data_IF_253204801655
#
_entry.id   IF_253204801655
#
_cell.length_a   1.000
_cell.length_b   1.000
_cell.length_c   1.000
_cell.angle_alpha   90.00
_cell.angle_beta   90.00
_cell.angle_gamma   90.00
#
_symmetry.space_group_name_H-M   'P 1'
#
loop_
_entity.id
_entity.type
_entity.pdbx_description
1 polymer ?
#
# COMPACT_ATOMS: atom_id res chain seq x y z
N UNK A 1 1.15 14.65 -13.32
CA UNK A 1 2.57 14.78 -12.63
C UNK A 1 3.93 14.26 -13.22
N UNK A 2 3.62 12.82 -13.54
CA UNK A 2 4.99 12.11 -13.25
C UNK A 2 5.58 12.41 -15.14
N UNK A 3 4.27 12.75 -15.97
CA UNK A 3 4.87 12.91 -17.33
C UNK A 3 5.71 14.22 -17.42
N UNK A 4 5.06 15.10 -16.45
CA UNK A 4 6.09 16.65 -16.69
C UNK A 4 6.99 16.53 -16.03
N UNK A 5 7.02 16.00 -14.79
CA UNK A 5 8.41 15.23 -14.43
C UNK A 5 9.70 14.79 -15.14
N UNK A 6 9.22 14.01 -15.78
CA UNK A 6 10.10 12.83 -17.06
C UNK A 6 10.52 14.07 -17.95
N UNK A 7 9.00 14.55 -18.66
CA UNK A 7 9.95 15.89 -19.45
C UNK A 7 10.78 16.52 -19.28
N UNK A 8 10.83 17.19 -18.08
CA UNK A 8 11.58 18.22 -17.14
C UNK A 8 12.84 17.31 -17.22
N UNK A 9 12.95 16.22 -17.08
CA UNK A 9 14.44 15.68 -16.68
C UNK A 9 15.33 15.43 -18.16
N UNK A 10 14.18 15.46 -19.37
CA UNK A 10 14.70 15.03 -20.67
C UNK A 10 15.50 16.43 -20.86
N UNK A 11 14.85 17.65 -20.11
CA UNK A 11 15.48 19.23 -20.97
C UNK A 11 16.97 19.42 -20.07
N UNK A 12 17.08 18.12 -18.91
CA UNK A 12 18.19 18.67 -17.79
C UNK A 12 20.01 18.02 -18.77
N UNK A 13 20.80 19.14 -18.76
CA UNK A 13 22.50 18.73 -18.86
C UNK A 13 22.64 17.54 -18.43
N UNK A 14 22.20 17.43 -16.95
CA UNK A 14 22.16 16.03 -16.16
C UNK A 14 21.59 15.62 -15.22
N UNK A 15 20.36 14.76 -15.85
CA UNK A 15 19.35 14.33 -15.31
C UNK A 15 19.54 13.66 -14.21
N UNK A 16 18.91 13.11 -13.28
CA UNK A 16 19.39 12.59 -11.55
C UNK A 16 19.34 10.85 -11.90
N UNK A 17 20.27 10.39 -10.95
CA UNK A 17 20.30 9.24 -11.33
C UNK A 17 19.46 8.19 -10.94
N UNK A 18 18.07 8.34 -10.47
CA UNK A 18 17.35 7.79 -10.19
C UNK A 18 15.82 7.99 -9.86
N UNK A 19 14.88 7.64 -10.07
CA UNK A 19 13.47 7.97 -10.28
C UNK A 19 12.91 7.05 -9.35
N UNK A 20 12.53 7.29 -7.38
CA UNK A 20 11.46 6.19 -7.64
C UNK A 20 10.53 6.96 -7.66
N UNK A 21 9.31 6.16 -8.11
CA UNK A 21 8.01 6.56 -8.28
C UNK A 21 7.06 6.01 -7.26
N UNK A 22 6.02 6.95 -6.50
CA UNK A 22 5.24 5.94 -6.02
C UNK A 22 3.99 5.14 -7.31
N UNK A 23 3.74 4.21 -6.84
CA UNK A 23 2.81 3.13 -7.11
C UNK A 23 1.46 2.97 -6.14
N UNK A 24 0.65 2.05 -6.58
CA UNK A 24 0.25 1.43 -5.15
C UNK A 24 -0.41 -0.29 -5.89
N UNK A 25 -0.58 -0.36 -4.56
CA UNK A 25 -1.33 -2.47 -4.46
C UNK A 25 -2.25 -2.37 -5.59
N UNK A 26 -3.21 -0.98 -5.63
CA UNK A 26 -4.01 -1.05 -7.04
C UNK A 26 -3.61 -1.51 -8.29
N UNK A 27 -2.60 -1.92 -8.69
CA UNK A 27 -1.64 -1.93 -9.66
C UNK A 27 -2.21 -3.95 -9.87
N UNK A 28 -2.30 -4.49 -8.94
CA UNK A 28 -2.83 -5.84 -9.19
C UNK A 28 -3.83 -6.06 -9.45
N UNK A 29 -5.35 -4.79 -9.49
CA UNK A 29 -6.86 -5.57 -8.95
C UNK A 29 -7.07 -6.74 -7.99
N UNK A 30 -7.75 -6.83 -8.50
CA UNK A 30 -8.30 -8.60 -6.87
C UNK A 30 -7.73 -9.42 -7.28
N UNK A 31 -7.03 -9.95 -6.39
CA UNK A 31 -6.55 -11.07 -6.51
C UNK A 31 -7.10 -12.52 -5.82
N UNK A 32 -8.00 -12.33 -4.62
CA UNK A 32 -8.46 -12.83 -3.57
C UNK A 32 -7.79 -13.61 -2.66
N UNK A 33 -7.13 -14.82 -2.35
CA UNK A 33 -6.53 -15.08 -1.41
C UNK A 33 -4.83 -15.66 -2.00
N UNK A 34 -4.92 -15.56 -3.27
CA UNK A 34 -3.54 -15.60 -3.68
C UNK A 34 -2.69 -14.23 -2.95
N UNK A 35 -1.39 -14.82 -2.89
CA UNK A 35 0.05 -14.44 -2.75
C UNK A 35 0.37 -14.32 -3.52
N UNK A 36 0.49 -12.33 -3.44
CA UNK A 36 0.94 -11.13 -4.25
C UNK A 36 2.43 -10.75 -4.23
N UNK A 37 3.53 -11.38 -5.40
CA UNK A 37 4.55 -10.26 -5.56
C UNK A 37 4.57 -9.73 -6.48
N UNK A 38 5.97 -8.75 -6.77
CA UNK A 38 6.34 -8.51 -7.57
C UNK A 38 6.06 -8.86 -9.11
N UNK A 39 6.35 -10.21 -9.21
CA UNK A 39 5.96 -11.28 -10.70
C UNK A 39 4.46 -11.01 -10.38
N UNK A 40 3.87 -11.26 -9.95
CA UNK A 40 2.15 -11.40 -9.92
C UNK A 40 1.50 -10.46 -11.00
N UNK A 41 1.05 -11.35 -12.15
CA UNK A 41 0.10 -10.62 -13.28
C UNK A 41 -0.55 -9.82 -12.63
N UNK A 42 -1.15 -8.61 -13.26
CA UNK A 42 -2.43 -7.79 -12.86
C UNK A 42 -3.80 -8.55 -13.03
N UNK A 43 -5.08 -8.43 -12.50
CA UNK A 43 -6.14 -8.72 -12.85
C UNK A 43 -6.47 -7.19 -13.29
N UNK A 44 -7.64 -7.12 -15.02
CA UNK A 44 -7.50 -5.71 -15.46
C UNK A 44 -8.70 -5.18 -15.01
N UNK A 45 -8.68 -3.65 -14.70
CA UNK A 45 -9.75 -2.80 -13.83
C UNK A 45 -9.29 -1.51 -14.05
N UNK A 46 -10.11 -0.69 -13.65
CA UNK A 46 -9.89 0.40 -12.95
C UNK A 46 -8.42 1.00 -12.22
N UNK A 47 -8.60 0.03 -11.44
CA UNK A 47 -7.36 0.74 -10.21
C UNK A 47 -5.85 0.06 -11.18
N UNK A 48 -6.01 -0.86 -12.04
CA UNK A 48 -5.03 -1.67 -12.57
C UNK A 48 -4.25 -0.69 -13.70
N UNK A 49 -5.06 -0.05 -14.40
CA UNK A 49 -5.25 0.71 -15.86
C UNK A 49 -4.53 1.95 -15.03
N UNK A 50 -5.36 2.75 -13.96
CA UNK A 50 -4.90 3.95 -13.43
C UNK A 50 -3.36 3.48 -13.19
N UNK A 51 -2.88 2.78 -12.26
CA UNK A 51 -2.02 2.17 -11.77
C UNK A 51 -0.45 1.81 -13.30
N UNK A 52 -0.92 1.45 -13.99
CA UNK A 52 -0.57 1.03 -14.82
C UNK A 52 0.40 2.13 -15.80
N UNK A 53 -0.49 3.01 -16.47
CA UNK A 53 -0.57 4.59 -16.70
C UNK A 53 0.41 5.38 -15.70
N UNK A 54 0.59 5.25 -14.86
CA UNK A 54 1.10 5.95 -13.86
C UNK A 54 2.65 5.09 -14.17
N UNK A 55 3.16 4.02 -13.45
CA UNK A 55 4.12 3.36 -14.11
C UNK A 55 4.59 3.85 -15.46
N UNK A 56 4.08 3.61 -16.28
CA UNK A 56 4.38 3.37 -17.89
C UNK A 56 4.96 4.74 -17.77
N UNK A 57 4.53 6.13 -17.41
CA UNK A 57 5.19 7.44 -17.38
C UNK A 57 6.61 7.37 -16.84
N UNK A 58 6.66 6.87 -15.68
CA UNK A 58 7.72 6.64 -14.68
C UNK A 58 8.80 6.09 -15.86
N UNK A 59 8.53 4.71 -16.26
CA UNK A 59 9.49 3.86 -17.11
C UNK A 59 10.05 4.70 -18.10
N UNK A 60 9.49 6.09 -18.43
CA UNK A 60 9.97 6.51 -19.98
C UNK A 60 11.54 7.44 -19.74
N UNK A 61 11.45 7.42 -17.84
CA UNK A 61 12.99 8.12 -17.72
C UNK A 61 14.03 7.25 -17.61
N UNK A 62 13.58 5.95 -18.12
CA UNK A 62 15.14 4.55 -18.23
C UNK A 62 15.63 5.14 -19.26
N UNK A 63 15.14 5.90 -20.45
CA UNK A 63 15.43 6.02 -22.06
C UNK A 63 16.45 7.26 -22.37
N UNK A 64 16.86 7.98 -20.51
CA UNK A 64 17.23 9.00 -20.30
C UNK A 64 18.42 8.54 -19.04
N UNK A 65 18.61 7.46 -19.15
CA UNK A 65 19.97 6.68 -18.36
C UNK A 65 19.85 6.98 -16.99
N UNK A 66 18.24 7.22 -16.67
CA UNK A 66 17.77 7.22 -15.24
C UNK A 66 17.31 6.01 -14.39
N UNK A 67 17.87 5.31 -13.23
CA UNK A 67 16.76 4.34 -13.13
C UNK A 67 15.73 4.54 -12.45
N UNK A 68 14.64 3.56 -12.23
CA UNK A 68 13.55 3.89 -11.97
C UNK A 68 13.09 2.40 -10.85
N UNK A 69 12.73 2.60 -9.97
CA UNK A 69 11.82 1.89 -8.88
C UNK A 69 10.35 2.22 -8.70
N UNK A 70 9.84 1.44 -8.51
CA UNK A 70 8.25 1.74 -9.04
C UNK A 70 7.89 1.17 -7.58
N UNK A 71 7.15 1.79 -6.25
CA UNK A 71 6.71 0.87 -4.94
C UNK A 71 5.66 1.35 -4.68
N UNK A 72 4.93 -0.03 -5.34
CA UNK A 72 3.26 -0.39 -5.34
C UNK A 72 2.99 -0.48 -3.52
N UNK A 73 2.89 0.38 -3.15
CA UNK A 73 1.88 0.44 -1.46
C UNK A 73 0.94 0.42 -1.27
N UNK A 74 1.01 -0.29 -0.10
CA UNK A 74 -0.17 -1.06 0.50
C UNK A 74 -0.45 0.45 1.13
N UNK A 75 -1.56 0.25 2.07
CA UNK A 75 -2.19 1.43 2.95
C UNK A 75 -1.29 1.75 4.21
N UNK A 76 -0.34 2.46 3.84
CA UNK A 76 0.21 3.49 5.17
C UNK A 76 -0.69 3.52 6.35
N UNK A 77 -0.30 2.99 7.15
CA UNK A 77 -1.23 3.84 8.57
C UNK A 77 0.03 4.49 9.05
N UNK A 78 -0.82 5.91 9.47
CA UNK A 78 -0.46 6.87 10.62
C UNK A 78 -1.85 7.20 11.32
N UNK A 79 -0.98 7.67 12.42
CA UNK A 79 -2.63 8.36 13.37
C UNK A 79 -2.58 10.29 12.89
N UNK A 80 -2.13 10.30 12.16
CA UNK A 80 -2.30 11.53 11.26
C UNK A 80 -2.86 11.66 10.24
N UNK A 81 -3.08 11.03 9.68
CA UNK A 81 -3.18 10.59 7.99
C UNK A 81 -3.99 9.56 7.97
N UNK A 82 -4.12 9.71 6.67
CA UNK A 82 -4.49 8.33 5.61
C UNK A 82 -5.79 8.13 6.13
N UNK A 83 -5.48 6.51 5.75
CA UNK A 83 -7.01 5.74 6.21
C UNK A 83 -7.32 5.07 7.57
N UNK A 84 -6.38 5.10 8.43
CA UNK A 84 -6.19 4.81 9.55
C UNK A 84 -6.91 6.10 10.85
N UNK A 85 -6.01 7.15 10.27
CA UNK A 85 -6.58 8.37 10.83
C UNK A 85 -8.28 8.81 10.61
N UNK A 86 -9.10 8.12 9.61
CA UNK A 86 -10.50 8.31 9.51
C UNK A 86 -11.22 7.13 10.27
N UNK A 87 -10.45 5.88 10.31
CA UNK A 87 -10.70 4.78 11.11
C UNK A 87 -11.00 4.77 12.84
N UNK A 88 -10.72 5.93 13.49
CA UNK A 88 -10.16 6.46 14.72
C UNK A 88 -11.02 6.65 15.36
N UNK A 89 -11.92 6.81 14.81
CA UNK A 89 -12.86 8.21 15.12
C UNK A 89 -14.31 7.05 15.36
N UNK A 90 -14.88 6.24 14.35
CA UNK A 90 -15.56 5.09 14.59
C UNK A 90 -15.27 4.22 15.34
N UNK A 91 -13.94 3.54 15.62
CA UNK A 91 -13.54 2.68 16.55
C UNK A 91 -13.46 3.40 18.12
N UNK A 92 -12.88 4.32 18.34
CA UNK A 92 -12.95 5.05 19.41
C UNK A 92 -14.67 5.18 20.13
N UNK A 93 -15.45 5.63 19.19
CA UNK A 93 -16.54 5.51 19.68
C UNK A 93 -17.61 4.03 19.66
N UNK A 94 -16.34 3.08 19.37
CA UNK A 94 -17.26 1.34 19.78
C UNK A 94 -18.36 1.36 18.37
N UNK A 95 -17.97 2.17 17.27
CA UNK A 95 -19.12 1.53 16.06
C UNK A 95 -17.80 1.12 15.06
N UNK A 96 -16.68 0.83 15.49
CA UNK A 96 -16.01 0.21 14.42
C UNK A 96 -15.77 -1.17 14.21
N UNK A 97 -15.86 -1.75 13.25
CA UNK A 97 -15.93 -3.05 12.88
C UNK A 97 -15.87 -3.60 11.20
N UNK A 98 -15.31 -5.00 11.19
CA UNK A 98 -15.27 -5.35 9.79
C UNK A 98 -15.99 -5.23 8.76
N UNK A 99 -14.91 -4.90 7.72
CA UNK A 99 -15.98 -4.37 5.96
C UNK A 99 -16.04 -5.82 5.68
N UNK A 100 -17.62 -5.95 5.19
CA UNK A 100 -18.41 -6.78 4.13
C UNK A 100 -17.89 -8.29 4.78
N UNK A 101 -17.47 -8.75 4.11
CA UNK A 101 -16.81 -10.17 4.98
C UNK A 101 -16.36 -10.40 5.94
N UNK A 102 -15.22 -9.56 5.98
CA UNK A 102 -13.96 -9.21 6.19
C UNK A 102 -12.92 -10.04 6.16
N UNK A 103 -13.15 -11.24 5.31
CA UNK A 103 -12.03 -12.20 4.46
C UNK A 103 -10.67 -11.54 3.72
N UNK A 104 -10.79 -10.46 3.46
CA UNK A 104 -10.19 -9.96 1.90
C UNK A 104 -8.88 -9.54 2.95
N UNK A 105 -7.85 -9.48 2.18
CA UNK A 105 -6.32 -9.09 2.79
C UNK A 105 -6.31 -7.74 2.48
N UNK A 106 -6.01 -7.35 3.71
CA UNK A 106 -5.58 -5.73 3.75
C UNK A 106 -3.61 -5.67 3.62
N UNK A 107 -3.49 -5.17 2.91
CA UNK A 107 -2.32 -5.19 2.98
C UNK A 107 -2.04 -3.61 3.89
N UNK A 108 -1.19 -3.70 3.93
CA UNK A 108 -0.63 -2.50 5.77
C UNK A 108 0.80 -2.22 5.51
N UNK A 109 1.45 -1.14 5.29
CA UNK A 109 2.68 -0.84 6.38
C UNK A 109 2.52 -0.02 6.85
N UNK A 110 3.93 -0.13 8.02
CA UNK A 110 3.50 1.19 8.72
C UNK A 110 4.34 2.77 8.52
N UNK A 111 4.23 3.33 8.67
CA UNK A 111 4.71 5.09 8.15
C UNK A 111 6.46 4.72 8.30
N UNK A 112 6.75 4.43 9.03
CA UNK A 112 8.44 4.42 9.36
C UNK A 112 8.91 3.56 8.51
N UNK A 113 8.59 2.61 8.21
CA UNK A 113 8.80 1.34 6.87
C UNK A 113 8.71 1.83 5.60
N UNK A 114 7.76 2.73 5.53
CA UNK A 114 7.70 3.19 4.16
C UNK A 114 8.78 3.94 3.76
N UNK A 115 9.09 4.92 4.68
CA UNK A 115 10.02 5.60 4.07
C UNK A 115 11.44 5.14 4.57
N UNK A 116 11.50 4.40 4.94
CA UNK A 116 12.99 3.62 5.04
C UNK A 116 13.08 2.99 3.96
N UNK A 117 12.30 2.39 3.30
CA UNK A 117 11.74 1.74 1.95
C UNK A 117 12.26 2.64 0.71
N UNK A 118 11.89 4.12 0.78
CA UNK A 118 12.02 4.86 0.02
C UNK A 118 13.52 5.30 0.17
N UNK A 119 14.01 5.35 1.41
CA UNK A 119 15.44 5.51 1.95
C UNK A 119 16.66 4.31 1.08
N UNK A 120 16.22 3.22 1.18
CA UNK A 120 16.92 2.41 0.80
C UNK A 120 17.13 2.26 -0.41
N UNK A 121 16.10 2.39 -1.26
CA UNK A 121 15.71 2.58 -2.56
C UNK A 121 16.49 3.53 -3.37
N UNK A 122 16.42 4.66 -2.64
CA UNK A 122 17.91 6.03 -3.02
C UNK A 122 19.35 5.40 -3.16
N UNK A 123 19.51 4.82 -1.65
CA UNK A 123 20.57 4.50 -1.59
C UNK A 123 21.16 3.17 -2.53
N UNK A 124 20.30 1.87 -2.41
CA UNK A 124 20.90 0.97 -3.29
C UNK A 124 21.26 1.18 -4.88
N UNK A 125 22.07 1.09 -5.29
CA UNK A 125 21.94 1.77 -6.40
C UNK A 125 22.00 0.80 -7.79
N UNK A 126 21.70 -0.57 -7.35
CA UNK A 126 21.52 -1.82 -7.91
C UNK A 126 19.95 -1.98 -8.09
N UNK A 127 19.03 -1.40 -7.03
CA UNK A 127 17.45 -1.58 -7.28
C UNK A 127 16.85 -1.04 -8.34
N UNK A 128 16.07 -1.70 -9.24
CA UNK A 128 15.39 -1.29 -10.36
C UNK A 128 14.01 -2.02 -10.13
N UNK A 129 12.92 -1.53 -11.16
CA UNK A 129 11.80 -2.08 -11.85
C UNK A 129 10.62 -1.85 -10.58
N UNK A 130 9.51 -2.73 -10.00
CA UNK A 130 8.91 -2.98 -8.93
C UNK A 130 9.19 -3.55 -7.87
N UNK A 131 8.47 -2.39 -6.41
CA UNK A 131 8.40 -3.08 -5.15
C UNK A 131 7.20 -3.01 -4.53
N UNK A 132 6.92 -3.97 -4.02
CA UNK A 132 5.54 -4.31 -3.26
C UNK A 132 6.51 -3.39 -1.68
N UNK A 133 5.69 -2.54 -1.35
CA UNK A 133 5.72 -2.11 -0.27
C UNK A 133 4.57 -2.43 0.81
N UNK A 134 4.39 -3.19 1.47
CA UNK A 134 3.27 -3.67 2.32
C UNK A 134 4.62 -4.14 3.42
N UNK A 135 3.90 -4.48 4.49
CA UNK A 135 4.68 -5.40 5.78
C UNK A 135 4.53 -6.44 5.48
N UNK A 136 5.34 -7.61 5.81
CA UNK A 136 5.43 -9.28 5.42
C UNK A 136 4.74 -9.95 5.78
N UNK A 137 3.61 -9.66 6.91
CA UNK A 137 2.95 -10.25 7.55
C UNK A 137 1.30 -9.91 7.20
N UNK A 138 0.86 -10.53 5.96
CA UNK A 138 -0.21 -9.80 5.49
C UNK A 138 -1.66 -10.53 6.03
N UNK A 139 -2.15 -9.49 6.50
CA UNK A 139 -3.39 -10.14 7.68
C UNK A 139 -4.66 -9.39 6.80
N UNK A 140 -5.86 -10.65 7.27
CA UNK A 140 -7.42 -10.32 6.59
C UNK A 140 -7.31 -8.90 7.20
N UNK A 141 -8.45 -8.26 6.71
CA UNK A 141 -9.48 -7.45 7.03
C UNK A 141 -10.24 -7.41 8.48
N UNK A 142 -10.55 -8.67 8.91
CA UNK A 142 -11.14 -9.17 10.38
C UNK A 142 -10.20 -9.33 11.03
N UNK A 143 -8.88 -9.68 10.92
CA UNK A 143 -7.69 -9.75 11.52
C UNK A 143 -6.82 -8.16 12.12
N UNK A 144 -7.30 -7.25 11.01
CA UNK A 144 -6.94 -5.88 10.94
C UNK A 144 -7.65 -5.42 12.30
N UNK A 145 -9.32 -5.45 11.82
CA UNK A 145 -10.16 -4.66 12.59
C UNK A 145 -9.94 -5.66 14.36
N UNK A 146 -9.57 -6.49 14.19
CA UNK A 146 -10.05 -6.97 15.88
C UNK A 146 -8.37 -6.72 16.57
N UNK A 147 -7.47 -6.27 15.78
CA UNK A 147 -6.26 -5.88 16.34
C UNK A 147 -6.18 -4.49 16.89
N UNK A 148 -6.77 -3.82 15.81
CA UNK A 148 -7.15 -1.72 16.17
C UNK A 148 -7.84 -1.77 17.26
N UNK A 149 -9.16 -2.75 17.56
CA UNK A 149 -10.38 -2.68 18.82
C UNK A 149 -9.43 -3.14 19.63
N UNK A 150 -8.68 -4.24 19.38
CA UNK A 150 -7.51 -4.45 20.95
C UNK A 150 -6.81 -3.66 21.46
N UNK A 151 -6.21 -2.66 20.66
CA UNK A 151 -4.99 -1.65 21.00
C UNK A 151 -6.01 -0.56 21.34
N UNK A 152 -6.95 0.14 21.08
CA UNK A 152 -8.38 0.92 21.32
C UNK A 152 -8.87 0.59 22.90
N UNK A 153 -8.83 -0.72 22.92
CA UNK A 153 -9.27 -1.57 24.07
C UNK A 153 -11.17 -1.19 23.90
N UNK A 154 -11.55 -0.91 22.39
CA UNK A 154 -13.03 -1.18 22.17
C UNK A 154 -13.60 -2.34 21.08
N UNK A 155 -14.92 -2.51 21.73
CA UNK A 155 -15.16 -4.08 21.13
C UNK A 155 -15.23 -3.43 19.10
N UNK A 156 -15.22 -4.22 18.64
CA UNK A 156 -15.53 -3.84 16.90
C UNK A 156 -16.83 -5.36 16.96
N UNK A 157 -17.86 -5.04 16.99
CA UNK A 157 -19.11 -5.50 16.89
C UNK A 157 -19.78 -5.13 15.98
N UNK A 158 -20.21 -4.29 15.14
CA UNK A 158 -20.68 -3.66 14.17
C UNK A 158 -19.88 -3.70 12.74
N UNK A 159 -20.06 -5.52 12.05
CA UNK A 159 -19.60 -5.00 11.00
C UNK A 159 -20.43 -4.05 9.77
N UNK A 160 -19.49 -3.29 8.82
CA UNK A 160 -20.32 -2.81 7.72
C UNK A 160 -20.63 -3.62 6.96
N UNK A 161 -21.97 -3.88 6.33
CA UNK A 161 -22.45 -4.50 5.37
C UNK A 161 -21.91 -3.97 3.96
N UNK A 162 -21.32 -4.91 3.14
CA UNK A 162 -21.47 -4.19 1.05
C UNK A 162 -22.44 -3.20 0.88
N UNK A 163 -23.76 -3.50 1.10
CA UNK A 163 -24.91 -2.73 0.64
C UNK A 163 -24.58 -1.46 1.49
N UNK A 164 -23.99 -1.00 2.73
CA UNK A 164 -23.92 -0.12 3.26
C UNK A 164 -22.54 1.08 3.28
N UNK A 165 -21.61 0.08 2.89
CA UNK A 165 -20.37 0.40 1.86
C UNK A 165 -20.68 1.37 0.79
N UNK A 166 -21.28 0.50 -0.22
CA UNK A 166 -21.69 1.29 -1.20
C UNK A 166 -22.63 2.18 -1.42
N UNK A 167 -23.57 2.05 -0.30
CA UNK A 167 -24.07 4.00 -0.58
C UNK A 167 -23.47 5.16 -0.02
N UNK A 168 -22.91 4.39 1.18
CA UNK A 168 -21.92 5.57 1.80
C UNK A 168 -20.77 6.32 0.74
N UNK A 169 -20.34 5.38 0.39
CA UNK A 169 -18.66 5.23 -0.39
C UNK A 169 -19.07 5.38 -2.20
N UNK A 170 -20.30 4.86 -2.40
CA UNK A 170 -20.45 4.53 -3.85
C UNK A 170 -18.95 3.59 -4.79
N UNK A 171 -18.99 3.71 -5.90
CA UNK A 171 -17.40 2.99 -6.13
C UNK A 171 -16.61 2.98 -5.54
N UNK A 172 -16.23 3.89 -4.59
CA UNK A 172 -15.02 3.72 -3.77
C UNK A 172 -15.22 2.40 -3.24
N UNK A 173 -15.99 2.05 -2.79
CA UNK A 173 -16.26 1.16 -2.05
C UNK A 173 -15.29 -0.31 -1.90
N UNK A 174 -15.88 -0.30 -3.93
CA UNK A 174 -14.72 -1.89 -4.31
C UNK A 174 -13.55 -1.52 -3.86
N UNK A 175 -12.91 -0.35 -3.47
CA UNK A 175 -11.35 -0.10 -3.31
C UNK A 175 -10.99 -0.73 -1.94
N UNK A 176 -12.27 -0.86 -1.00
CA UNK A 176 -12.32 -1.12 0.48
C UNK A 176 -12.42 -2.63 0.59
N UNK A 177 -12.73 -3.37 -0.45
CA UNK A 177 -12.97 -4.57 -0.31
C UNK A 177 -12.47 -5.39 -1.14
N UNK A 178 -11.82 -4.52 -2.17
CA UNK A 178 -10.28 -5.91 -2.98
C UNK A 178 -9.56 -6.41 -1.78
N UNK A 179 -9.25 -7.42 -2.16
CA UNK A 179 -8.07 -8.76 -1.39
C UNK A 179 -6.58 -8.35 -2.69
N UNK A 180 -6.17 -8.08 -1.64
CA UNK A 180 -4.82 -8.51 -2.21
C UNK A 180 -3.51 -8.58 -0.73
N UNK A 181 -3.56 -10.17 -0.51
CA UNK A 181 -2.38 -10.46 0.11
C UNK A 181 -1.06 -10.10 -0.48
N UNK A 182 -0.35 -9.16 -0.61
CA UNK A 182 0.77 -8.65 -0.77
C UNK A 182 1.85 -9.05 0.17
N UNK A 183 2.66 -9.21 -0.54
CA UNK A 183 4.53 -9.92 0.02
C UNK A 183 5.33 -9.02 -0.57
N UNK A 184 6.06 -8.23 0.18
CA UNK A 184 7.27 -7.42 -0.19
C UNK A 184 8.65 -8.45 -0.75
N UNK A 185 8.09 -9.30 -1.60
CA UNK A 185 8.82 -10.69 -1.77
C UNK A 185 10.34 -9.87 -1.76
N UNK A 186 11.02 -8.66 -3.13
CA UNK A 186 12.10 -8.39 -3.09
C UNK A 186 13.04 -7.62 -2.03
N UNK A 187 12.14 -7.03 -1.74
CA UNK A 187 12.77 -6.21 -0.29
C UNK A 187 13.24 -7.17 0.23
N UNK A 188 12.58 -8.45 0.64
CA UNK A 188 13.48 -9.17 1.92
C UNK A 188 14.65 -9.99 1.41
N UNK A 189 14.07 -10.55 0.10
CA UNK A 189 15.80 -11.09 -0.87
C UNK A 189 16.69 -9.96 -1.11
N UNK A 190 16.35 -9.13 -1.01
CA UNK A 190 17.32 -8.26 -1.14
C UNK A 190 17.66 -7.80 0.19
N UNK A 191 17.30 -7.95 1.31
CA UNK A 191 18.38 -8.01 2.57
C UNK A 191 17.06 -6.51 3.32
N UNK A 192 15.77 -6.24 2.97
CA UNK A 192 15.21 -4.77 3.54
C UNK A 192 14.83 -5.87 5.36
N UNK A 193 15.36 -4.75 5.76
CA UNK A 193 14.85 -4.84 7.38
C UNK A 193 14.05 -4.09 7.69
N UNK A 194 12.32 -5.06 7.79
CA UNK A 194 11.42 -3.79 8.47
C UNK A 194 11.42 -3.91 10.04
N UNK A 195 11.28 -2.68 9.95
CA UNK A 195 11.20 -2.33 12.06
C UNK A 195 9.64 -2.56 12.38
N UNK A 196 8.65 -2.61 11.54
CA UNK A 196 7.04 -2.93 12.39
C UNK A 196 6.52 -3.93 11.19
N UNK A 197 7.58 -5.30 11.13
CA UNK A 197 6.64 -6.60 10.38
C UNK A 197 5.31 -7.23 11.04
N UNK A 198 5.18 -6.81 11.98
CA UNK A 198 3.86 -7.12 12.98
C UNK A 198 3.04 -6.07 13.36
N UNK A 199 1.93 -6.79 12.82
CA UNK A 199 0.69 -5.17 12.84
C UNK A 199 0.43 -5.39 14.23
N UNK A 200 0.35 -5.84 15.23
CA UNK A 200 0.01 -5.17 16.61
C UNK A 200 1.21 -4.12 17.52
N UNK A 201 2.49 -4.67 16.63
CA UNK A 201 3.66 -3.92 17.23
C UNK A 201 3.48 -2.68 15.90
N UNK A 202 3.17 -2.30 14.95
CA UNK A 202 2.89 -1.41 13.99
C UNK A 202 1.91 -0.02 15.24
N UNK A 203 0.51 -0.93 15.26
CA UNK A 203 -0.47 -0.33 16.00
C UNK A 203 -0.06 0.18 17.17
N UNK A 204 0.48 -0.72 18.33
CA UNK A 204 0.74 0.10 19.29
C UNK A 204 2.00 1.32 19.14
N UNK A 205 3.13 1.41 18.43
CA UNK A 205 3.47 2.29 18.22
C UNK A 205 3.26 3.55 17.61
N UNK A 206 1.86 3.25 17.25
CA UNK A 206 1.02 4.26 16.51
C UNK A 206 0.25 5.15 17.33
N UNK A 207 -0.45 4.44 18.11
CA UNK A 207 -1.52 4.40 19.61
C UNK A 207 -1.71 4.76 20.78
N UNK A 208 -0.24 4.11 21.15
CA UNK A 208 0.11 3.58 22.14
C UNK A 208 0.62 5.04 23.06
#
# INVERSE_FOLDING_TARGET
>A
TTRKLVEWMRGMESPPKALISASAVGYYGEQGDRIITEDTPPTPGFTHDLCEQWENEALKAESLGVRVCLVRTGVVLDRDGGALAKMLLPFKMGAGGRLGSGKHYFPWIHRADIVAIYQWLVANGQASGPYNASAPNPVTNAEFTRALGNTLKRPTLFPMPEPVLRLLFGEMSELLLVSNRMMPTRLLDEGFEFQYPELNQALHAILG
#
